data_IF_843694449876
#
_entry.id   IF_843694449876
#
_cell.length_a   1.000
_cell.length_b   1.000
_cell.length_c   1.000
_cell.angle_alpha   90.00
_cell.angle_beta   90.00
_cell.angle_gamma   90.00
#
_symmetry.space_group_name_H-M   'P 1'
#
loop_
_entity.id
_entity.type
_entity.pdbx_description
1 polymer ?
#
# COMPACT_ATOMS: atom_id res chain seq x y z
N UNK A 1 13.22 5.29 5.78
CA UNK A 1 11.75 5.63 6.52
C UNK A 1 10.77 4.34 7.05
N UNK A 2 10.56 4.18 6.13
CA UNK A 2 9.88 2.47 6.20
C UNK A 2 10.19 1.61 7.76
N UNK A 3 11.44 1.34 7.56
CA UNK A 3 11.92 0.43 8.65
C UNK A 3 11.99 1.39 10.24
N UNK A 4 12.16 2.57 10.36
CA UNK A 4 11.80 3.82 11.34
C UNK A 4 10.36 3.34 11.74
N UNK A 5 9.46 4.04 11.15
CA UNK A 5 7.99 3.58 11.41
C UNK A 5 7.96 2.21 11.60
N UNK A 6 7.98 1.11 10.96
CA UNK A 6 7.98 -0.43 10.96
C UNK A 6 8.51 -0.76 12.56
N UNK A 7 9.79 -0.37 13.29
CA UNK A 7 10.31 -0.63 14.34
C UNK A 7 9.78 0.00 15.54
N UNK A 8 8.74 1.04 15.16
CA UNK A 8 7.87 1.95 16.02
C UNK A 8 6.92 1.48 16.47
N UNK A 9 5.87 -0.06 15.76
CA UNK A 9 4.97 -0.41 16.17
C UNK A 9 4.05 0.24 14.64
N UNK A 10 4.08 1.28 13.96
CA UNK A 10 3.42 1.91 13.10
C UNK A 10 3.16 1.08 12.07
N UNK A 11 1.59 1.10 11.76
CA UNK A 11 1.44 0.44 10.30
C UNK A 11 1.70 1.27 9.05
N UNK A 12 2.60 0.41 8.73
CA UNK A 12 2.86 1.15 7.45
C UNK A 12 3.35 0.33 6.16
N UNK A 13 2.88 0.62 4.93
CA UNK A 13 3.36 -0.07 3.75
C UNK A 13 4.20 0.58 2.98
N UNK A 14 5.51 0.02 2.30
CA UNK A 14 6.10 0.34 1.38
C UNK A 14 5.82 -0.88 -0.06
N UNK A 15 6.05 0.21 -1.20
CA UNK A 15 6.04 -0.26 -2.59
C UNK A 15 6.95 0.16 -3.12
N UNK A 16 7.38 -0.98 -3.66
CA UNK A 16 9.10 -0.49 -4.68
C UNK A 16 8.18 -1.04 -6.34
N UNK A 17 8.27 -0.90 -7.26
CA UNK A 17 7.86 -0.75 -8.70
C UNK A 17 9.04 -0.76 -9.57
N UNK A 18 9.78 -2.23 -9.79
CA UNK A 18 10.89 -2.13 -10.38
C UNK A 18 10.67 -1.48 -12.39
N UNK A 19 11.25 -1.05 -12.65
CA UNK A 19 11.45 -0.30 -14.19
C UNK A 19 10.83 0.89 -14.18
N UNK A 20 10.19 1.48 -13.15
CA UNK A 20 9.36 3.19 -12.59
C UNK A 20 11.07 4.15 -12.35
N UNK A 21 10.47 4.83 -12.40
CA UNK A 21 10.87 6.11 -12.09
C UNK A 21 10.42 7.06 -11.41
N UNK A 22 10.39 8.62 -11.86
CA UNK A 22 9.92 9.84 -11.17
C UNK A 22 8.31 9.58 -11.97
N UNK A 23 7.68 9.31 -11.71
CA UNK A 23 6.51 9.24 -12.07
C UNK A 23 5.71 7.93 -12.69
N UNK A 24 4.97 7.03 -12.46
CA UNK A 24 4.79 5.71 -13.07
C UNK A 24 4.44 5.87 -14.20
N UNK A 25 4.47 5.18 -14.99
CA UNK A 25 4.07 4.80 -16.55
C UNK A 25 3.54 4.18 -17.03
N UNK A 26 3.82 2.66 -16.17
CA UNK A 26 3.25 1.51 -16.32
C UNK A 26 1.68 1.29 -15.54
N UNK A 27 0.52 0.91 -16.72
CA UNK A 27 -1.03 1.12 -16.24
C UNK A 27 -0.94 0.21 -14.85
N UNK A 28 0.09 -0.78 -14.46
CA UNK A 28 -0.55 -1.83 -13.20
C UNK A 28 -0.37 -1.18 -12.25
N UNK A 29 1.46 -0.53 -12.47
CA UNK A 29 1.92 0.64 -11.42
C UNK A 29 0.77 1.61 -10.85
N UNK A 30 0.58 2.04 -11.63
CA UNK A 30 -0.47 3.57 -11.24
C UNK A 30 -1.84 3.08 -10.90
N UNK A 31 -2.48 1.61 -11.14
CA UNK A 31 -3.21 1.20 -10.37
C UNK A 31 -3.43 0.57 -9.14
N UNK A 32 -1.99 -0.43 -8.56
CA UNK A 32 -1.48 -0.56 -7.25
C UNK A 32 -1.39 0.48 -6.62
N UNK A 33 -0.44 1.58 -7.26
CA UNK A 33 -0.22 2.26 -6.53
C UNK A 33 -1.68 3.02 -5.71
N UNK A 34 -2.56 4.05 -6.84
CA UNK A 34 -4.11 4.39 -6.33
C UNK A 34 -4.85 3.51 -5.88
N UNK A 35 -5.13 2.03 -6.07
CA UNK A 35 -5.62 1.18 -4.93
C UNK A 35 -4.97 1.38 -3.49
N UNK A 36 -3.70 1.24 -3.54
CA UNK A 36 -3.16 1.04 -2.40
C UNK A 36 -3.23 1.99 -1.13
N UNK A 37 -3.46 2.93 -2.03
CA UNK A 37 -3.43 4.73 -1.45
C UNK A 37 -5.09 4.78 -0.83
N UNK A 38 -5.97 4.52 -1.63
CA UNK A 38 -7.33 4.09 -1.24
C UNK A 38 -7.53 3.40 -0.03
N UNK A 39 -7.30 2.23 0.14
CA UNK A 39 -7.63 1.65 1.14
C UNK A 39 -6.70 2.23 2.23
N UNK A 40 -5.59 2.51 2.08
CA UNK A 40 -5.01 3.46 3.27
C UNK A 40 -5.69 3.80 3.78
N UNK A 41 -6.34 4.78 2.71
CA UNK A 41 -6.95 6.12 3.04
C UNK A 41 -8.59 5.95 4.06
N UNK A 42 -8.63 4.91 3.74
CA UNK A 42 -10.30 4.14 4.00
C UNK A 42 -10.33 3.18 5.14
N UNK A 43 -8.98 2.72 5.81
CA UNK A 43 -8.36 2.56 7.25
C UNK A 43 -8.66 2.98 7.92
N UNK A 44 -7.88 4.29 7.51
CA UNK A 44 -7.38 5.75 8.29
C UNK A 44 -8.87 6.40 8.85
N UNK A 45 -9.66 6.29 8.07
CA UNK A 45 -10.87 6.68 7.91
C UNK A 45 -12.04 5.99 8.84
N UNK A 46 -11.57 4.64 9.00
CA UNK A 46 -12.74 3.96 9.37
C UNK A 46 -13.87 2.97 8.48
N UNK A 47 -13.38 3.63 6.69
CA UNK A 47 -14.53 2.93 5.90
C UNK A 47 -13.91 1.68 5.61
N UNK A 48 -14.95 1.17 4.94
CA UNK A 48 -15.23 -0.59 3.97
C UNK A 48 -14.75 0.08 3.03
N UNK A 49 -13.74 -0.52 2.02
CA UNK A 49 -13.46 0.08 1.07
C UNK A 49 -14.10 -0.95 -0.11
N UNK A 50 -14.92 -0.47 -0.80
CA UNK A 50 -15.82 -1.33 -1.79
C UNK A 50 -15.02 -1.20 -3.60
N UNK A 51 -14.86 -2.68 -4.30
CA UNK A 51 -14.98 -2.96 -5.44
C UNK A 51 -13.06 -3.35 -5.39
N UNK A 52 -12.69 -3.73 -4.21
CA UNK A 52 -11.21 -4.19 -4.57
C UNK A 52 -11.18 -5.28 -4.09
N UNK A 53 -10.12 -6.05 -4.70
CA UNK A 53 -9.55 -7.61 -4.59
C UNK A 53 -8.12 -7.44 -3.49
N UNK A 54 -8.32 -8.47 -2.79
CA UNK A 54 -7.17 -8.36 -2.09
C UNK A 54 -5.56 -8.76 -2.19
N UNK A 55 -5.77 -8.48 -3.49
CA UNK A 55 -4.32 -8.28 -4.39
C UNK A 55 -3.48 -7.21 -4.16
N UNK A 56 -3.93 -6.26 -4.24
CA UNK A 56 -3.85 -4.95 -3.81
C UNK A 56 -2.25 -5.10 -2.91
N UNK A 57 -2.30 -5.68 -2.36
CA UNK A 57 -0.83 -5.89 -1.24
C UNK A 57 0.05 -7.14 -1.38
N UNK A 58 0.08 -8.19 -2.53
CA UNK A 58 0.94 -9.22 -2.70
C UNK A 58 2.64 -8.80 -2.96
N UNK A 59 2.77 -7.50 -3.43
CA UNK A 59 3.90 -7.08 -3.85
C UNK A 59 4.56 -6.30 -2.75
N UNK A 60 3.43 -5.84 -1.98
CA UNK A 60 4.19 -4.43 -0.61
C UNK A 60 5.03 -5.45 0.27
N UNK A 61 5.95 -4.65 0.69
CA UNK A 61 6.21 -4.96 2.27
C UNK A 61 5.70 -4.12 3.32
N UNK A 62 4.77 -4.90 3.93
CA UNK A 62 4.02 -4.67 5.21
C UNK A 62 4.11 -4.79 6.10
N UNK A 63 4.32 -3.87 7.25
CA UNK A 63 4.76 -3.81 8.93
C UNK A 63 3.55 -3.63 9.86
N UNK A 64 3.81 -4.43 10.99
CA UNK A 64 2.38 -4.37 12.23
C UNK A 64 1.25 -4.28 12.04
N UNK A 65 1.08 -5.32 10.66
CA UNK A 65 0.03 -5.21 9.52
C UNK A 65 -1.13 -6.71 10.04
N UNK A 66 -1.89 -6.59 10.98
CA UNK A 66 -3.15 -7.06 11.16
C UNK A 66 -4.21 -6.85 10.58
N UNK A 67 -4.03 -7.53 9.29
CA UNK A 67 -4.94 -7.05 8.13
C UNK A 67 -5.63 -8.62 8.09
N UNK A 68 -5.70 -9.41 9.13
CA UNK A 68 -6.51 -10.17 9.37
C UNK A 68 -7.02 -10.33 10.71
#
# INVERSE_FOLDING_TARGET
>A
MFEALAGKGITTALFMFEGEGHGFRMSENIRLALQSEFVFFSRVFGIEPDGLTNDCFKTAKVANARWL
#
